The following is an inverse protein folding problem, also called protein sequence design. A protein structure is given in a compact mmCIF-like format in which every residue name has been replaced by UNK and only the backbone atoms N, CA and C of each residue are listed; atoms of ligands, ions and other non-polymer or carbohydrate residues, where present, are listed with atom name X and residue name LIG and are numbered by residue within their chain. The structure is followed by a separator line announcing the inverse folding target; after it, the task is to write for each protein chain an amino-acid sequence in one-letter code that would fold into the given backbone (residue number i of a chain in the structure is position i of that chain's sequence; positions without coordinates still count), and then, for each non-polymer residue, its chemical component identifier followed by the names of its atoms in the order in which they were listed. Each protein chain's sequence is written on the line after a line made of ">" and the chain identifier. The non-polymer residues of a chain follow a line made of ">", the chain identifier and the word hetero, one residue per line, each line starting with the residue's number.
data_IF_331489926383
#
_entry.id   IF_331489926383
#
_cell.length_a   1.000
_cell.length_b   1.000
_cell.length_c   1.000
_cell.angle_alpha   90.00
_cell.angle_beta   90.00
_cell.angle_gamma   90.00
#
_symmetry.space_group_name_H-M   'P 1'
#
loop_
_entity.id
_entity.type
_entity.pdbx_description
1 polymer ?
#
# COMPACT_ATOMS: atom_id res chain seq x y z
N UNK A 1 -10.73 7.96 -7.14
CA UNK A 1 -9.25 7.65 -6.68
C UNK A 1 -8.74 6.49 -6.25
N UNK A 2 -7.91 5.39 -6.06
CA UNK A 2 -7.52 3.95 -5.74
C UNK A 2 -6.23 4.29 -5.19
N UNK A 3 -5.74 3.72 -4.76
CA UNK A 3 -4.36 3.52 -3.86
C UNK A 3 -3.97 2.10 -3.61
N UNK A 4 -2.54 1.94 -3.94
CA UNK A 4 -2.06 0.95 -3.65
C UNK A 4 -0.97 0.94 -2.52
N UNK A 5 -1.15 0.48 -1.10
CA UNK A 5 -0.23 0.31 -0.56
C UNK A 5 0.42 -0.71 -0.32
N UNK A 6 1.64 -0.85 -1.07
CA UNK A 6 2.89 -1.80 -0.92
C UNK A 6 3.30 -1.82 1.10
N UNK A 7 3.27 -2.92 1.58
CA UNK A 7 3.69 -3.18 3.27
C UNK A 7 2.45 -2.77 3.85
N UNK A 8 1.50 -3.53 4.57
CA UNK A 8 0.44 -3.48 5.60
C UNK A 8 0.99 -3.44 7.05
N UNK A 9 2.78 -3.08 7.55
CA UNK A 9 2.85 -2.65 8.82
C UNK A 9 2.09 -2.00 9.67
N UNK A 10 2.88 -1.37 10.64
CA UNK A 10 2.15 -0.49 11.69
C UNK A 10 2.57 1.32 10.85
N UNK A 11 3.40 1.45 10.12
CA UNK A 11 3.30 2.58 9.40
C UNK A 11 2.18 3.06 8.16
N UNK A 12 2.17 1.57 7.37
CA UNK A 12 1.09 1.70 6.41
C UNK A 12 -0.36 1.81 6.95
N UNK A 13 -0.55 0.82 7.97
CA UNK A 13 -2.19 1.14 8.91
C UNK A 13 -2.38 2.34 9.29
N UNK A 14 -1.37 2.92 10.38
CA UNK A 14 -1.63 3.53 11.27
C UNK A 14 -1.03 5.13 10.71
N UNK A 15 -0.58 5.35 9.54
CA UNK A 15 -0.25 6.84 8.95
C UNK A 15 -0.72 6.78 7.69
N UNK A 16 -0.13 6.00 6.65
CA UNK A 16 -0.41 6.04 5.05
C UNK A 16 -1.82 6.12 5.05
N UNK A 17 -2.52 4.73 5.05
CA UNK A 17 -3.89 4.10 5.05
C UNK A 17 -4.89 5.20 6.65
N UNK A 18 -4.39 5.62 7.28
CA UNK A 18 -4.72 6.56 8.18
C UNK A 18 -5.50 7.88 7.53
N UNK A 19 -4.27 8.68 6.44
CA UNK A 19 -5.06 9.48 5.79
C UNK A 19 -5.12 9.52 4.46
N UNK A 20 -4.75 7.93 3.72
CA UNK A 20 -6.18 8.08 2.52
C UNK A 20 -7.45 7.76 3.10
N UNK A 21 -7.44 7.41 4.52
CA UNK A 21 -8.73 6.89 5.23
C UNK A 21 -9.69 8.20 5.06
N UNK A 22 -9.04 9.45 6.24
CA UNK A 22 -9.56 10.84 6.47
C UNK A 22 -9.89 11.59 4.99
N UNK A 23 -8.96 11.34 3.85
CA UNK A 23 -9.28 11.86 2.67
C UNK A 23 -10.30 10.97 2.20
N UNK A 24 -11.00 10.51 2.27
CA UNK A 24 -12.20 9.61 1.07
C UNK A 24 -11.59 8.44 0.41
N UNK A 25 -10.10 8.40 0.21
CA UNK A 25 -9.52 7.53 -0.37
C UNK A 25 -9.36 6.04 -0.31
N UNK A 26 -10.16 5.47 -1.41
CA UNK A 26 -10.08 3.78 -1.26
C UNK A 26 -8.41 3.91 -1.32
N UNK A 27 -8.38 2.48 -0.76
CA UNK A 27 -6.83 1.80 -1.09
C UNK A 27 -6.98 0.31 -0.51
N UNK A 28 -6.12 -0.57 -1.10
CA UNK A 28 -5.57 -1.89 -1.06
C UNK A 28 -4.37 -2.28 -0.74
N UNK A 29 -4.25 -3.52 0.51
CA UNK A 29 -2.77 -3.17 0.67
C UNK A 29 -2.22 -4.41 -0.07
N UNK A 30 -0.59 -4.65 -0.13
CA UNK A 30 -0.02 -5.56 -0.82
C UNK A 30 1.31 -5.55 0.18
N UNK A 31 1.02 -6.98 0.63
CA UNK A 31 2.14 -7.72 1.64
C UNK A 31 2.52 -8.63 1.55
N UNK A 32 4.27 -8.95 2.02
CA UNK A 32 4.53 -10.48 1.57
C UNK A 32 4.27 -11.23 2.96
N UNK A 33 3.69 -10.97 4.20
CA UNK A 33 3.60 -12.07 5.42
C UNK A 33 1.86 -12.18 4.88
N UNK A 34 2.12 -13.58 4.33
CA UNK A 34 0.96 -14.00 4.31
C UNK A 34 -0.38 -14.37 5.43
N UNK A 35 0.11 -14.95 6.32
CA UNK A 35 -0.88 -14.72 7.51
C UNK A 35 -1.20 -13.28 8.15
N UNK A 36 -0.55 -11.96 7.71
CA UNK A 36 -1.42 -10.85 8.19
C UNK A 36 -2.23 -10.21 6.91
N UNK A 37 -2.21 -10.93 5.35
CA UNK A 37 -2.69 -10.85 4.45
C UNK A 37 -4.10 -11.38 4.96
N UNK A 38 -4.35 -12.44 5.18
CA UNK A 38 -5.23 -13.35 5.59
C UNK A 38 -6.19 -12.81 6.81
N UNK A 39 -5.27 -12.30 8.01
CA UNK A 39 -5.61 -11.72 9.23
C UNK A 39 -6.61 -10.05 8.55
N UNK A 40 -5.84 -9.42 7.77
CA UNK A 40 -6.72 -8.50 7.39
C UNK A 40 -7.52 -8.51 6.47
N UNK A 41 -7.84 -9.33 5.93
CA UNK A 41 -8.69 -10.21 4.54
C UNK A 41 -10.28 -10.75 5.65
N UNK A 42 -10.02 -11.22 6.94
CA UNK A 42 -10.80 -12.15 7.76
C UNK A 42 -11.66 -11.07 8.55
N UNK A 43 -10.39 -10.33 9.17
CA UNK A 43 -11.19 -8.79 9.69
C UNK A 43 -11.74 -8.23 9.26
N UNK A 44 -11.30 -7.63 8.18
CA UNK A 44 -11.79 -6.48 7.32
C UNK A 44 -11.92 -4.88 7.61
N UNK A 45 -11.36 -4.77 9.17
CA UNK A 45 -11.32 -3.56 9.65
C UNK A 45 -10.24 -3.74 10.51
N UNK A 46 -9.69 -2.56 10.81
CA UNK A 46 -8.53 -2.16 12.45
C UNK A 46 -9.14 -1.14 13.34
N UNK A 47 -8.43 -0.57 14.38
CA UNK A 47 -8.84 0.31 14.78
C UNK A 47 -7.37 1.05 14.58
N UNK A 48 -6.82 2.04 14.86
CA UNK A 48 -5.89 3.01 15.29
C UNK A 48 -6.25 4.38 16.64
N UNK A 49 -5.43 4.06 17.27
CA UNK A 49 -5.39 4.66 18.74
C UNK A 49 -3.96 6.07 18.61
N UNK A 50 -4.29 6.71 18.74
CA UNK A 50 -3.50 8.05 18.73
C UNK A 50 -3.15 8.46 20.00
N UNK A 51 -2.01 8.31 20.81
CA UNK A 51 -1.49 8.22 21.54
C UNK A 51 -1.41 9.84 22.37
N UNK A 52 -1.49 10.17 23.13
CA UNK A 52 -1.90 11.81 23.95
C UNK A 52 -2.88 12.48 23.30
N UNK A 53 -3.85 11.96 22.35
CA UNK A 53 -5.12 12.23 21.83
C UNK A 53 -6.46 11.41 21.22
N UNK A 54 -7.25 10.56 22.45
CA UNK A 54 -8.36 9.72 22.31
C UNK A 54 -9.26 10.15 21.41
N UNK A 55 -9.31 11.28 21.25
CA UNK A 55 -10.45 12.26 20.58
C UNK A 55 -10.77 11.65 18.74
N UNK A 56 -8.99 11.69 18.61
CA UNK A 56 -8.43 11.01 17.41
C UNK A 56 -8.67 9.57 17.04
N UNK A 57 -8.58 8.47 18.32
CA UNK A 57 -9.13 7.57 17.40
C UNK A 57 -9.84 7.09 16.61
N UNK A 58 -9.87 6.57 15.82
CA UNK A 58 -10.18 5.99 14.73
C UNK A 58 -10.32 4.25 14.11
N UNK A 59 -11.70 3.98 13.35
CA UNK A 59 -11.37 2.82 12.89
C UNK A 59 -11.69 3.10 11.91
N UNK A 60 -11.00 2.51 10.88
CA UNK A 60 -10.96 2.00 9.61
C UNK A 60 -11.49 0.24 9.02
N UNK A 61 -12.59 0.74 8.82
CA UNK A 61 -13.56 -0.30 7.67
C UNK A 61 -13.42 -0.46 6.25
N UNK A 62 -13.61 -2.02 5.77
CA UNK A 62 -13.78 -2.36 4.48
C UNK A 62 -12.12 -1.95 3.81
N UNK A 63 -11.42 -2.95 4.46
CA UNK A 63 -9.75 -2.86 4.44
C UNK A 63 -9.40 -4.49 3.70
N UNK A 64 -9.09 -4.48 2.53
CA UNK A 64 -8.49 -5.59 1.94
C UNK A 64 -6.92 -5.69 1.95
N UNK A 65 -6.46 -7.13 1.48
CA UNK A 65 -4.65 -6.93 1.30
C UNK A 65 -4.55 -7.90 -0.05
N UNK A 66 -3.78 -7.77 -0.66
CA UNK A 66 -3.07 -9.00 -1.45
C UNK A 66 -1.74 -9.26 -1.17
N UNK A 67 -1.31 -11.07 -1.33
CA UNK A 67 -0.63 -11.58 -1.04
C UNK A 67 0.35 -11.50 -2.29
N UNK A 68 2.05 -11.48 -2.06
CA UNK A 68 3.05 -11.48 -3.32
C UNK A 68 2.52 -12.80 -3.94
N UNK A 69 1.64 -13.70 -3.51
CA UNK A 69 1.80 -14.99 -4.52
C UNK A 69 0.69 -14.82 -5.55
N UNK A 70 -0.30 -13.68 -5.33
CA UNK A 70 -1.14 -13.03 -5.99
C UNK A 70 -0.90 -12.02 -7.08
N UNK A 71 0.39 -12.38 -7.83
CA UNK A 71 1.19 -11.22 -8.62
C UNK A 71 0.15 -10.79 -9.51
N UNK A 72 -0.48 -11.80 -10.48
CA UNK A 72 -1.35 -11.07 -11.59
C UNK A 72 -2.52 -10.10 -11.09
N UNK A 73 -3.14 -10.24 -9.79
CA UNK A 73 -4.01 -9.51 -9.27
C UNK A 73 -3.66 -8.13 -9.01
N UNK A 74 -2.51 -8.10 -8.30
CA UNK A 74 -1.33 -7.26 -7.96
C UNK A 74 -1.25 -5.68 -9.32
N UNK A 75 -0.61 -6.69 -10.47
CA UNK A 75 -0.55 -6.21 -11.51
C UNK A 75 -1.63 -5.32 -12.19
N UNK A 76 -2.89 -5.88 -12.28
CA UNK A 76 -4.28 -5.43 -12.41
C UNK A 76 -4.66 -4.70 -11.39
N UNK A 77 -4.76 -4.59 -10.19
CA UNK A 77 -4.66 -3.42 -9.09
C UNK A 77 -3.69 -1.86 -10.04
N UNK A 78 -2.62 -2.36 -10.03
CA UNK A 78 -1.70 -1.27 -10.56
C UNK A 78 -2.06 -0.73 -11.64
N UNK A 79 -2.50 -1.38 -12.55
CA UNK A 79 -3.42 -0.76 -13.71
C UNK A 79 -4.07 0.05 -13.68
N UNK A 80 -5.24 -0.17 -12.59
CA UNK A 80 -6.69 1.07 -12.30
C UNK A 80 -5.91 1.64 -11.24
N UNK A 81 -5.16 1.63 -10.73
CA UNK A 81 -4.72 2.53 -9.13
C UNK A 81 -3.96 3.68 -9.64
N UNK A 82 -4.49 5.26 -9.37
CA UNK A 82 -3.78 6.27 -9.19
C UNK A 82 -2.22 6.93 -8.73
N UNK A 83 -1.87 6.17 -7.90
CA UNK A 83 -1.03 5.95 -6.78
C UNK A 83 -0.52 5.34 -5.77
N UNK A 84 0.64 5.01 -5.66
CA UNK A 84 1.40 4.00 -5.26
C UNK A 84 2.17 4.41 -3.91
N UNK A 85 1.69 3.59 -2.98
CA UNK A 85 2.63 4.09 -1.47
C UNK A 85 3.53 2.93 -1.15
N UNK A 86 4.63 3.04 -0.83
CA UNK A 86 5.38 2.07 -0.39
C UNK A 86 5.70 2.44 1.40
N UNK A 87 5.64 1.04 2.07
CA UNK A 87 6.25 0.89 3.59
C UNK A 87 6.63 -0.30 3.82
N UNK A 88 7.60 -0.59 3.27
CA UNK A 88 8.15 -2.29 3.47
C UNK A 88 9.03 -2.60 3.92
N UNK A 89 9.48 -1.06 3.96
CA UNK A 89 11.57 -0.82 5.23
C UNK A 89 12.61 -1.39 3.45
N UNK A 90 13.23 -0.08 3.72
CA UNK A 90 14.14 0.32 2.90
C UNK A 90 14.51 -1.38 1.77
N UNK A 91 15.41 -1.97 2.32
CA UNK A 91 15.76 -3.64 2.36
C UNK A 91 14.97 -4.34 1.09
N UNK A 92 13.36 -4.00 1.53
CA UNK A 92 12.43 -4.82 0.69
C UNK A 92 12.35 -4.01 -0.62
N UNK A 93 12.57 -2.75 -0.83
CA UNK A 93 11.99 -1.82 -2.45
C UNK A 93 12.52 -2.79 -3.33
N UNK A 94 13.59 -3.55 -3.37
CA UNK A 94 13.96 -4.11 -4.73
C UNK A 94 12.87 -4.89 -5.25
N UNK A 95 12.92 -6.22 -4.14
CA UNK A 95 11.63 -6.95 -4.23
C UNK A 95 10.22 -6.60 -4.68
N UNK A 96 10.30 -5.08 -4.05
CA UNK A 96 8.62 -4.46 -4.25
C UNK A 96 8.91 -4.04 -5.79
N UNK A 97 9.88 -3.22 -6.18
CA UNK A 97 10.21 -2.59 -7.47
C UNK A 97 9.79 -3.25 -9.04
N UNK A 98 10.30 -5.02 -8.62
CA UNK A 98 9.73 -5.48 -9.57
C UNK A 98 8.41 -5.97 -9.76
N UNK A 99 8.16 -6.02 -9.18
CA UNK A 99 5.82 -5.98 -9.11
C UNK A 99 5.23 -4.62 -9.78
N UNK A 100 5.52 -3.28 -8.95
CA UNK A 100 6.06 -2.32 -9.43
C UNK A 100 6.17 -2.02 -10.96
N UNK A 101 7.32 -2.65 -11.71
CA UNK A 101 7.73 -2.57 -12.89
C UNK A 101 6.84 -3.35 -13.91
N UNK A 102 6.49 -4.20 -13.16
CA UNK A 102 5.57 -5.60 -14.27
C UNK A 102 3.91 -4.54 -14.44
N UNK A 103 3.49 -3.92 -13.59
CA UNK A 103 2.38 -3.11 -13.57
C UNK A 103 2.09 -1.88 -14.26
N UNK A 104 3.19 -1.35 -13.97
CA UNK A 104 3.87 0.45 -15.17
C UNK A 104 3.70 -0.54 -16.43
N UNK A 105 4.55 -1.83 -16.78
CA UNK A 105 4.70 -2.22 -18.34
C UNK A 105 3.24 -2.64 -18.72
N UNK A 106 2.54 -2.83 -18.04
CA UNK A 106 0.86 -3.00 -18.41
C UNK A 106 0.07 -1.80 -18.54
N UNK A 107 0.60 -1.19 -17.58
CA UNK A 107 0.02 0.55 -17.58
C UNK A 107 0.41 1.70 -18.70
N UNK A 108 1.12 1.32 -19.25
CA UNK A 108 2.17 1.84 -21.03
C UNK A 108 1.29 2.50 -22.15
N UNK A 109 0.36 1.29 -21.80
CA UNK A 109 -1.06 1.37 -22.75
C UNK A 109 -2.25 2.83 -22.83
N UNK A 110 -2.09 2.87 -21.48
CA UNK A 110 -3.17 3.93 -20.79
C UNK A 110 -2.61 5.03 -20.87
N UNK A 111 -1.50 5.65 -21.13
CA UNK A 111 -0.81 6.53 -21.32
C UNK A 111 -1.26 7.68 -19.64
N UNK A 112 -1.69 7.12 -18.86
CA UNK A 112 -2.12 7.74 -17.71
C UNK A 112 -0.66 7.46 -16.79
N UNK A 113 -0.64 8.98 -15.74
CA UNK A 113 0.42 8.90 -15.01
C UNK A 113 -0.04 8.54 -14.03
N UNK A 114 1.16 8.12 -13.66
CA UNK A 114 0.89 7.06 -11.93
C UNK A 114 2.15 7.39 -10.81
N UNK A 115 1.60 8.19 -9.96
CA UNK A 115 2.61 8.67 -8.66
C UNK A 115 2.92 7.39 -7.94
N UNK A 116 4.15 7.55 -7.80
CA UNK A 116 4.94 6.49 -6.94
C UNK A 116 5.51 7.08 -5.52
N UNK A 117 4.92 7.16 -4.45
CA UNK A 117 5.07 7.74 -2.99
C UNK A 117 5.95 6.85 -1.79
N UNK A 118 6.88 6.89 -1.75
CA UNK A 118 8.13 6.06 -0.93
C UNK A 118 8.28 6.52 0.38
N UNK A 119 7.39 5.52 1.63
CA UNK A 119 7.41 6.35 3.08
C UNK A 119 8.02 5.64 3.72
N UNK A 120 9.31 5.75 3.21
CA UNK A 120 10.56 4.86 4.16
C UNK A 120 11.09 5.29 4.83
N UNK A 121 11.51 5.24 5.82
CA UNK A 121 12.66 5.36 6.78
C UNK A 121 14.06 4.71 6.09
N UNK A 122 14.79 5.38 4.89
CA UNK A 122 15.62 4.77 4.02
C UNK A 122 16.37 6.38 3.21
N UNK A 123 17.23 6.37 2.84
CA UNK A 123 17.70 7.27 2.32
C UNK A 123 17.80 7.13 0.72
N UNK A 124 17.23 8.21 0.08
CA UNK A 124 16.60 8.12 -1.44
C UNK A 124 15.88 7.11 -1.65
N UNK A 125 14.94 6.64 -1.36
CA UNK A 125 13.91 5.49 -1.00
C UNK A 125 13.45 5.26 -2.81
N UNK A 126 13.48 6.51 -3.58
CA UNK A 126 13.10 6.38 -4.89
C UNK A 126 14.17 5.96 -5.94
N UNK A 127 15.60 6.27 -5.56
CA UNK A 127 16.58 5.26 -6.39
C UNK A 127 16.97 4.13 -6.74
N UNK A 128 15.88 3.59 -5.38
CA UNK A 128 15.88 1.97 -5.39
C UNK A 128 14.67 1.03 -6.13
N UNK A 129 13.61 2.53 -7.00
CA UNK A 129 12.77 1.55 -7.92
C UNK A 129 13.34 2.43 -9.41
N UNK A 130 14.55 3.26 -9.64
CA UNK A 130 14.21 3.09 -11.06
C UNK A 130 15.48 2.28 -11.43
#
# INVERSE_FOLDING_TARGET
>A
MTCVIFGAGKIARGFIAHLLYLSGIRFVFVEKNQALVELINQKKRYCINVMGNSDKNICIDNVSALGYIQENEIVELILDSDAIFTAVGGKNLIDTASIIAKGICKKIDKKEKLNIITCENWKQPALCLK
#
